data_IF_772749292034
#
_entry.id   IF_772749292034
#
_cell.length_a   1.000
_cell.length_b   1.000
_cell.length_c   1.000
_cell.angle_alpha   90.00
_cell.angle_beta   90.00
_cell.angle_gamma   90.00
#
_symmetry.space_group_name_H-M   'P 1'
#
loop_
_entity.id
_entity.type
_entity.pdbx_description
1 polymer ?
#
# COMPACT_ATOMS: atom_id res chain seq x y z
N UNK A 1 -6.22 7.09 1.13
CA UNK A 1 -6.03 7.45 -0.11
C UNK A 1 -4.34 8.47 0.13
N UNK A 2 -4.38 8.09 -1.23
CA UNK A 2 -2.62 9.58 -1.53
C UNK A 2 -3.08 10.37 -3.01
N UNK A 3 -2.69 11.60 -2.22
CA UNK A 3 -2.65 12.78 -3.03
C UNK A 3 -1.11 12.83 -3.85
N UNK A 4 -0.67 12.25 -5.10
CA UNK A 4 0.92 11.86 -5.70
C UNK A 4 1.20 13.17 -6.26
N UNK A 5 2.18 14.10 -6.15
CA UNK A 5 2.66 15.60 -6.84
C UNK A 5 2.71 14.94 -8.18
N UNK A 6 2.23 15.21 -9.06
CA UNK A 6 1.94 14.96 -10.81
C UNK A 6 2.73 14.48 -11.09
N UNK A 7 4.22 14.96 -11.26
CA UNK A 7 5.39 14.84 -11.96
C UNK A 7 5.77 13.27 -10.95
N UNK A 8 5.55 13.04 -10.02
CA UNK A 8 6.20 12.10 -9.40
C UNK A 8 5.82 10.03 -9.15
N UNK A 9 4.22 10.17 -10.10
CA UNK A 9 3.73 9.16 -10.66
C UNK A 9 4.39 7.96 -10.32
N UNK A 10 5.14 7.91 -11.92
CA UNK A 10 5.88 6.87 -12.13
C UNK A 10 7.09 6.45 -11.14
N UNK A 11 7.91 6.99 -10.66
CA UNK A 11 8.70 7.50 -9.17
C UNK A 11 8.01 6.56 -7.97
N UNK A 12 6.64 7.08 -7.84
CA UNK A 12 6.06 6.59 -6.64
C UNK A 12 5.66 5.09 -7.11
N UNK A 13 4.90 5.28 -8.11
CA UNK A 13 5.19 3.30 -8.38
C UNK A 13 5.78 2.56 -8.22
N UNK A 14 7.25 2.92 -8.79
CA UNK A 14 8.61 2.03 -8.54
C UNK A 14 8.68 1.85 -7.30
N UNK A 15 8.68 2.80 -5.98
CA UNK A 15 8.58 2.78 -4.61
C UNK A 15 7.87 1.89 -4.05
N UNK A 16 6.17 2.11 -4.55
CA UNK A 16 5.35 1.37 -3.63
C UNK A 16 5.17 0.03 -4.08
N UNK A 17 6.10 -0.26 -5.57
CA UNK A 17 5.64 -1.64 -5.90
C UNK A 17 7.08 -2.94 -5.33
N UNK A 18 7.86 -1.69 -5.14
CA UNK A 18 8.92 -2.78 -4.43
C UNK A 18 9.14 -3.02 -2.82
N UNK A 19 8.14 -1.85 -2.29
CA UNK A 19 7.53 -2.18 -0.66
C UNK A 19 6.34 -3.02 -0.90
N UNK A 20 5.63 -3.24 -1.14
CA UNK A 20 4.32 -4.04 -1.75
C UNK A 20 4.36 -5.71 -2.04
N UNK A 21 5.81 -5.81 -2.66
CA UNK A 21 6.51 -6.94 -2.94
C UNK A 21 7.30 -7.60 -2.10
N UNK A 22 7.85 -6.89 -1.27
CA UNK A 22 8.79 -7.69 -0.16
C UNK A 22 7.57 -7.64 1.03
N UNK A 23 6.44 -6.88 1.19
CA UNK A 23 5.48 -7.12 2.65
C UNK A 23 5.24 -8.50 1.86
N UNK A 24 3.98 -8.49 1.10
CA UNK A 24 3.47 -9.78 0.96
C UNK A 24 4.35 -10.99 1.21
N UNK A 25 5.79 -11.03 0.14
CA UNK A 25 7.17 -12.01 0.22
C UNK A 25 7.52 -12.21 1.80
N UNK A 26 7.59 -11.50 3.05
CA UNK A 26 8.34 -11.55 4.29
C UNK A 26 7.05 -11.28 5.44
N UNK A 27 5.97 -10.89 4.83
CA UNK A 27 5.25 -11.02 6.22
C UNK A 27 4.24 -12.01 6.17
N UNK A 28 4.77 -12.75 6.53
CA UNK A 28 2.65 -13.59 6.92
C UNK A 28 1.51 -13.31 7.23
N UNK A 29 1.78 -12.06 8.09
CA UNK A 29 0.58 -11.14 8.81
C UNK A 29 0.37 -9.93 7.80
N UNK A 30 0.33 -10.01 6.80
CA UNK A 30 0.13 -8.90 5.56
C UNK A 30 -0.61 -10.36 4.63
N UNK A 31 -1.79 -10.14 4.59
CA UNK A 31 -2.93 -10.83 3.89
C UNK A 31 -3.15 -10.47 2.52
N UNK A 32 -3.30 -9.30 2.01
CA UNK A 32 -3.86 -7.95 1.65
C UNK A 32 -3.13 -6.66 0.75
N UNK A 33 -2.51 -6.36 -0.21
CA UNK A 33 -2.50 -5.51 -0.58
C UNK A 33 -2.65 -4.79 -1.78
N UNK A 34 -3.83 -4.03 -2.10
CA UNK A 34 -4.31 -3.82 -3.34
C UNK A 34 -3.73 -2.05 -3.46
N UNK A 35 -3.00 -1.71 -5.00
CA UNK A 35 -3.01 -0.72 -4.99
C UNK A 35 -3.73 -0.54 -6.71
N UNK A 36 -4.31 1.29 -5.83
CA UNK A 36 -5.26 1.43 -7.79
C UNK A 36 -5.06 2.83 -7.89
N UNK A 37 -5.28 3.33 -9.21
CA UNK A 37 -5.27 4.65 -9.22
C UNK A 37 -6.97 5.24 -9.60
N UNK A 38 -7.42 6.63 -9.44
CA UNK A 38 -8.83 6.71 -9.43
C UNK A 38 -8.64 6.91 -10.73
N UNK A 39 -10.10 6.82 -11.72
CA UNK A 39 -10.15 6.87 -12.90
C UNK A 39 -10.07 8.27 -13.48
N UNK A 40 -10.02 8.78 -14.00
CA UNK A 40 -9.44 9.98 -14.69
C UNK A 40 -8.58 11.06 -13.77
N UNK A 41 -7.94 10.32 -12.84
CA UNK A 41 -7.34 11.24 -11.91
C UNK A 41 -5.86 9.99 -11.58
N UNK A 42 -4.72 9.85 -12.52
CA UNK A 42 -3.51 8.71 -11.94
C UNK A 42 -3.08 9.11 -11.17
N UNK A 43 -3.63 10.48 -10.59
CA UNK A 43 -2.17 11.24 -9.65
C UNK A 43 -2.99 10.85 -7.67
N UNK A 44 -3.80 10.24 -7.82
CA UNK A 44 -5.20 10.14 -7.20
C UNK A 44 -5.01 8.51 -6.23
N UNK A 45 -3.97 7.51 -5.55
CA UNK A 45 -3.78 6.45 -4.94
C UNK A 45 -5.11 5.95 -3.81
N UNK A 46 -5.17 4.73 -4.27
CA UNK A 46 -6.04 3.74 -3.26
C UNK A 46 -5.16 2.71 -3.10
N UNK A 47 -5.50 2.82 -1.49
CA UNK A 47 -4.89 1.23 -1.01
C UNK A 47 -5.51 0.47 -0.12
N UNK A 48 -5.69 -0.71 -0.16
CA UNK A 48 -6.72 -1.38 0.54
C UNK A 48 -5.99 -2.33 1.43
N UNK A 49 -5.66 -3.30 2.53
CA UNK A 49 -4.81 -3.41 2.97
C UNK A 49 -5.32 -4.46 4.19
N UNK A 50 -5.07 -5.55 4.12
CA UNK A 50 -5.89 -6.14 5.38
C UNK A 50 -4.52 -7.33 5.89
N UNK A 51 -4.53 -7.04 7.80
CA UNK A 51 -3.48 -7.49 7.95
C UNK A 51 -4.46 -8.68 8.92
N UNK A 52 -3.54 -9.52 9.51
CA UNK A 52 -3.79 -10.88 10.58
C UNK A 52 -4.59 -10.15 11.85
N UNK A 53 -4.14 -8.73 12.26
CA UNK A 53 -4.18 -8.62 13.26
C UNK A 53 -3.54 -7.09 13.73
N UNK A 54 -3.97 -6.23 14.83
CA UNK A 54 -3.23 -4.80 14.94
C UNK A 54 -1.07 -5.29 14.69
N UNK A 55 -1.55 -6.10 15.36
CA UNK A 55 0.19 -6.75 15.83
C UNK A 55 1.02 -6.61 14.56
N UNK A 56 0.35 -7.60 13.47
CA UNK A 56 0.99 -7.54 11.85
C UNK A 56 1.17 -6.09 11.38
N UNK A 57 0.18 -5.23 11.38
CA UNK A 57 -0.09 -4.16 11.23
C UNK A 57 1.44 -3.30 11.84
N UNK A 58 1.01 -3.33 12.73
CA UNK A 58 2.32 -2.83 13.35
C UNK A 58 3.82 -2.97 13.52
N UNK A 59 3.85 -4.45 12.83
CA UNK A 59 4.83 -5.01 12.52
C UNK A 59 5.43 -4.30 10.88
N UNK A 60 4.73 -4.65 10.71
CA UNK A 60 4.71 -3.79 9.17
C UNK A 60 5.09 -2.62 9.22
N UNK A 61 4.62 -1.80 9.93
CA UNK A 61 4.86 -0.36 9.63
C UNK A 61 6.33 0.17 10.43
N UNK A 62 6.85 -1.05 10.86
CA UNK A 62 8.35 -1.32 11.56
C UNK A 62 9.51 -1.69 10.81
N UNK A 63 8.93 -2.33 9.41
CA UNK A 63 9.68 -2.89 8.60
C UNK A 63 11.00 -2.27 8.39
N UNK A 64 12.04 -2.83 7.72
CA UNK A 64 13.22 -1.81 6.78
C UNK A 64 12.65 -1.08 5.64
N UNK A 65 11.97 -1.88 4.67
CA UNK A 65 11.46 -1.48 3.48
C UNK A 65 10.08 -0.84 3.71
N UNK A 66 9.47 -0.73 4.55
CA UNK A 66 8.32 -0.19 5.03
C UNK A 66 9.15 1.35 5.26
N UNK A 67 9.84 1.69 5.86
CA UNK A 67 10.82 2.60 6.43
C UNK A 67 11.32 3.75 5.37
N UNK A 68 12.06 2.48 4.81
CA UNK A 68 12.43 3.30 3.12
C UNK A 68 11.42 3.82 2.29
N UNK A 69 9.89 2.98 2.15
CA UNK A 69 9.34 3.69 1.84
C UNK A 69 8.88 4.80 1.69
N UNK A 70 8.79 5.47 3.21
CA UNK A 70 8.18 6.30 3.75
C UNK A 70 9.32 7.45 3.48
N UNK A 71 10.56 7.33 3.38
CA UNK A 71 11.46 8.17 3.38
C UNK A 71 11.54 8.54 2.01
N UNK A 72 11.55 7.72 1.11
CA UNK A 72 11.58 8.05 -0.34
C UNK A 72 10.24 8.79 -0.83
N UNK A 73 8.85 8.65 -0.12
CA UNK A 73 7.69 9.37 -0.08
C UNK A 73 7.44 10.82 0.53
N UNK A 74 7.51 11.12 1.49
CA UNK A 74 7.31 12.15 1.85
C UNK A 74 7.77 13.20 0.84
N UNK A 75 8.27 13.69 0.53
CA UNK A 75 8.19 14.85 -0.38
C UNK A 75 7.68 14.70 -1.50
N UNK A 76 6.96 13.81 -1.69
CA UNK A 76 5.73 13.45 -3.57
C UNK A 76 4.33 13.22 -3.00
N UNK A 77 3.99 13.38 -1.80
CA UNK A 77 2.73 12.89 -1.24
C UNK A 77 2.12 14.57 -1.20
N UNK A 78 1.10 14.96 -1.28
CA UNK A 78 0.68 16.19 -1.33
C UNK A 78 -0.69 15.91 0.18
N UNK A 79 -1.19 14.72 -0.14
CA UNK A 79 -2.18 14.57 1.09
C UNK A 79 -2.25 13.02 0.99
N UNK A 80 -2.95 12.76 2.34
CA UNK A 80 -2.58 11.50 2.99
C UNK A 80 -3.96 11.05 3.63
N UNK A 81 -4.50 10.31 3.63
CA UNK A 81 -6.14 9.86 4.67
C UNK A 81 -5.95 8.37 4.77
N UNK A 82 -6.38 8.38 6.09
CA UNK A 82 -6.72 6.66 6.29
C UNK A 82 -8.02 6.83 7.30
N UNK A 83 -8.49 5.26 6.69
CA UNK A 83 -9.73 5.32 7.15
C UNK A 83 -9.61 4.06 7.53
N UNK A 84 -9.93 3.71 8.81
CA UNK A 84 -10.04 2.21 9.34
C UNK A 84 -11.07 2.08 9.76
N UNK A 85 -11.48 0.37 9.55
CA UNK A 85 -12.42 -0.35 8.96
C UNK A 85 -12.54 -1.32 9.66
N UNK A 86 -13.64 -1.79 10.14
CA UNK A 86 -13.87 -3.00 10.88
C UNK A 86 -14.43 -4.25 9.38
N UNK A 87 -13.95 -5.18 9.35
CA UNK A 87 -14.55 -6.05 8.36
C UNK A 87 -15.48 -6.91 9.06
N UNK A 88 -16.47 -7.15 8.40
CA UNK A 88 -17.77 -7.87 8.72
C UNK A 88 -17.74 -8.75 7.96
N UNK A 89 -17.23 -9.58 6.73
CA UNK A 89 -17.04 -10.49 6.18
C UNK A 89 -16.45 -10.62 4.69
N UNK A 90 -14.73 -11.26 5.01
CA UNK A 90 -14.06 -11.05 3.81
C UNK A 90 -13.20 -12.35 3.28
N UNK A 91 -14.01 -11.98 1.66
CA UNK A 91 -13.73 -13.41 1.30
C UNK A 91 -12.54 -13.38 -0.19
N UNK A 92 -11.77 -13.98 -0.53
CA UNK A 92 -11.58 -13.93 -1.61
C UNK A 92 -10.91 -15.49 -2.41
N UNK A 93 -10.53 -15.89 -3.36
CA UNK A 93 -10.27 -17.10 -4.12
C UNK A 93 -8.93 -17.71 -3.60
N UNK A 94 -8.09 -16.46 -3.41
CA UNK A 94 -6.67 -16.97 -3.13
C UNK A 94 -5.81 -16.25 -3.98
N UNK A 95 -4.39 -16.06 -3.89
CA UNK A 95 -3.09 -16.24 -5.12
C UNK A 95 -3.66 -15.09 -6.06
N UNK A 96 -4.27 -14.21 -5.41
CA UNK A 96 -3.94 -12.66 -6.60
C UNK A 96 -2.89 -11.84 -6.89
N UNK A 97 -2.40 -11.89 -8.04
CA UNK A 97 -1.05 -11.57 -8.14
C UNK A 97 -0.99 -10.65 -9.73
N UNK A 98 -1.62 -9.85 -9.68
CA UNK A 98 -1.44 -8.70 -10.76
C UNK A 98 -0.88 -7.26 -10.59
N UNK A 99 0.21 -6.93 -11.73
CA UNK A 99 0.45 -5.80 -12.00
C UNK A 99 0.28 -5.51 -13.51
N UNK A 100 -0.59 -4.30 -13.41
CA UNK A 100 -0.17 -3.60 -15.01
C UNK A 100 0.88 -3.49 -15.21
#
# INVERSE_FOLDING_TARGET
MFDVKERFNDTFREIVLDEMKRSIKKEEGVYVIYAATATGNPNKWYFFEIYENEKAYQKHRKTAHFKKYIEQTENIIENKEFINIEGVILLNKGNLNYVK
#
